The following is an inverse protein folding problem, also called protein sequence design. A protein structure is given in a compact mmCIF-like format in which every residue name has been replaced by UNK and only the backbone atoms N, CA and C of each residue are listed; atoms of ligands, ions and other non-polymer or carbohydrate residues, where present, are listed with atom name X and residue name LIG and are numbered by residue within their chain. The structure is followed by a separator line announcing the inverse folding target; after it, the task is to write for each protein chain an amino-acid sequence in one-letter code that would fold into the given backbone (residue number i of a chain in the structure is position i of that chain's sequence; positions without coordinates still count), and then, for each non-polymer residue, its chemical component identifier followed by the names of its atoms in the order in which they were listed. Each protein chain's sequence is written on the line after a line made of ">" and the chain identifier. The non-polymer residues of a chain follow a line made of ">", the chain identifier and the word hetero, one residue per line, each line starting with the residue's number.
data_IF_953580581808
#
_entry.id   IF_953580581808
#
_cell.length_a   1.000
_cell.length_b   1.000
_cell.length_c   1.000
_cell.angle_alpha   90.00
_cell.angle_beta   90.00
_cell.angle_gamma   90.00
#
_symmetry.space_group_name_H-M   'P 1'
#
loop_
_entity.id
_entity.type
_entity.pdbx_description
1 polymer ?
#
# COMPACT_ATOMS: atom_id res chain seq x y z
N UNK A 1 -16.52 -8.46 30.59
CA UNK A 1 -17.46 -8.76 31.26
C UNK A 1 -17.35 -9.71 32.81
N UNK A 2 -17.64 -8.83 33.72
CA UNK A 2 -17.35 -9.54 35.19
C UNK A 2 -18.46 -10.26 35.81
N UNK A 3 -18.21 -11.43 36.12
CA UNK A 3 -19.41 -12.79 36.40
C UNK A 3 -18.78 -12.76 38.36
N UNK A 4 -20.00 -12.88 38.77
CA UNK A 4 -19.79 -13.03 40.47
C UNK A 4 -20.57 -14.64 40.99
N UNK A 5 -19.69 -15.55 41.68
CA UNK A 5 -19.90 -16.75 41.54
C UNK A 5 -20.30 -16.42 43.58
N UNK A 6 -21.53 -17.16 44.18
CA UNK A 6 -21.43 -17.32 45.51
C UNK A 6 -22.05 -18.77 45.35
N UNK A 7 -21.85 -19.72 46.91
CA UNK A 7 -22.48 -21.11 47.04
C UNK A 7 -23.55 -20.55 47.93
N UNK A 8 -24.36 -20.75 48.07
CA UNK A 8 -25.37 -20.85 48.97
C UNK A 8 -25.55 -22.25 49.59
N UNK A 9 -26.18 -22.45 51.16
CA UNK A 9 -26.13 -23.65 51.84
C UNK A 9 -27.36 -23.37 52.26
N UNK A 10 -28.62 -24.12 52.23
CA UNK A 10 -29.60 -24.29 52.89
C UNK A 10 -29.71 -25.86 53.98
N UNK A 11 -30.34 -25.39 54.77
CA UNK A 11 -30.20 -26.02 55.89
C UNK A 11 -31.96 -27.46 55.56
N UNK A 12 -32.33 -28.51 55.54
CA UNK A 12 -33.15 -28.94 55.30
C UNK A 12 -34.27 -28.64 56.44
N UNK A 13 -35.56 -28.13 55.76
CA UNK A 13 -36.10 -27.32 57.33
C UNK A 13 -36.68 -26.04 57.51
N UNK A 14 -35.28 -25.44 56.88
CA UNK A 14 -35.17 -23.86 57.23
C UNK A 14 -34.72 -23.28 56.35
N UNK A 15 -35.58 -22.17 56.36
CA UNK A 15 -35.66 -21.04 55.40
C UNK A 15 -34.34 -19.75 55.42
N UNK A 16 -33.55 -20.28 56.20
CA UNK A 16 -32.48 -19.07 56.34
C UNK A 16 -31.09 -19.91 55.61
N UNK A 17 -30.98 -19.24 54.41
CA UNK A 17 -29.99 -19.83 53.28
C UNK A 17 -28.47 -18.95 54.11
N UNK A 18 -27.43 -20.25 54.18
CA UNK A 18 -26.05 -19.26 54.48
C UNK A 18 -25.40 -19.02 52.51
N UNK A 19 -24.56 -17.87 52.76
CA UNK A 19 -23.76 -17.58 51.69
C UNK A 19 -22.53 -17.77 52.05
N UNK A 20 -21.76 -18.25 50.95
CA UNK A 20 -20.11 -18.34 50.71
C UNK A 20 -19.50 -16.35 50.30
N UNK A 21 -18.68 -16.51 50.39
CA UNK A 21 -17.71 -15.14 50.05
C UNK A 21 -18.26 -15.51 48.71
N UNK A 22 -18.28 -13.82 47.59
CA UNK A 22 -17.82 -14.01 46.56
C UNK A 22 -16.73 -14.58 45.46
N UNK A 23 -16.93 -15.14 44.60
CA UNK A 23 -15.70 -15.27 43.53
C UNK A 23 -15.94 -14.20 42.36
N UNK A 24 -15.30 -13.85 41.98
CA UNK A 24 -15.34 -12.42 40.94
C UNK A 24 -14.30 -13.49 39.74
N UNK A 25 -14.95 -13.19 38.81
CA UNK A 25 -14.18 -13.98 37.05
C UNK A 25 -14.38 -12.54 36.46
N UNK A 26 -13.53 -11.82 35.94
CA UNK A 26 -13.42 -10.93 35.06
C UNK A 26 -12.48 -11.82 33.77
N UNK A 27 -13.74 -11.27 32.87
CA UNK A 27 -13.13 -11.59 31.14
C UNK A 27 -12.40 -10.65 30.43
N UNK A 28 -11.28 -10.54 30.19
CA UNK A 28 -10.79 -9.64 29.17
C UNK A 28 -10.97 -10.44 28.15
N UNK A 29 -12.49 -9.56 27.50
CA UNK A 29 -13.09 -9.46 26.30
C UNK A 29 -12.34 -8.47 24.86
N UNK A 30 -11.94 -9.14 24.25
CA UNK A 30 -11.88 -8.88 22.78
C UNK A 30 -12.59 -8.96 21.71
N UNK A 31 -13.24 -8.12 21.60
CA UNK A 31 -14.26 -7.88 20.21
C UNK A 31 -13.96 -6.33 18.95
N UNK A 32 -14.59 -7.23 17.85
CA UNK A 32 -14.91 -5.91 16.45
C UNK A 32 -13.54 -6.54 15.67
N UNK A 33 -13.71 -6.40 14.39
CA UNK A 33 -12.21 -6.45 13.58
C UNK A 33 -11.57 -5.24 13.41
N UNK A 34 -10.42 -5.44 13.31
CA UNK A 34 -9.62 -4.35 12.78
C UNK A 34 -8.34 -4.92 11.92
N UNK A 35 -8.54 -4.74 10.96
CA UNK A 35 -7.13 -5.08 9.55
C UNK A 35 -6.00 -3.64 10.10
N UNK A 36 -4.56 -4.05 9.53
CA UNK A 36 -3.99 -2.96 9.11
C UNK A 36 -4.03 -2.39 7.58
N UNK A 37 -3.90 -1.42 7.26
CA UNK A 37 -4.39 -1.16 5.53
C UNK A 37 -3.01 0.17 4.79
N UNK A 38 -2.82 -0.17 4.26
CA UNK A 38 -1.81 1.37 3.40
C UNK A 38 -3.06 2.23 2.68
N UNK A 39 -2.85 3.38 3.56
CA UNK A 39 -3.65 4.76 3.04
C UNK A 39 -5.55 4.34 3.30
N UNK A 40 -5.49 3.47 4.37
CA UNK A 40 -6.89 3.21 4.88
C UNK A 40 -7.51 2.43 3.72
N UNK A 41 -6.81 1.49 3.04
CA UNK A 41 -7.79 0.83 1.56
C UNK A 41 -7.39 -0.72 1.49
N UNK A 42 -5.70 -1.33 1.05
CA UNK A 42 -5.44 -2.02 1.12
C UNK A 42 -4.92 -2.17 1.91
N UNK A 43 -4.66 -3.84 2.11
CA UNK A 43 -3.25 -4.49 3.59
C UNK A 43 -2.39 -5.23 2.20
N UNK A 44 -2.46 -5.21 1.06
CA UNK A 44 -1.19 -5.30 0.36
C UNK A 44 -1.26 -4.29 -0.79
N UNK A 45 -0.25 -4.35 -1.23
CA UNK A 45 0.26 -2.52 -2.11
C UNK A 45 1.51 -3.29 -3.04
N UNK A 46 1.82 -2.69 -4.13
CA UNK A 46 2.99 -3.28 -5.20
C UNK A 46 3.29 -2.18 -5.14
N UNK A 47 4.60 -1.69 -4.70
CA UNK A 47 5.85 -0.91 -5.01
C UNK A 47 6.80 -0.91 -5.87
N UNK A 48 6.73 0.21 -6.93
CA UNK A 48 7.88 0.17 -8.28
C UNK A 48 8.75 1.38 -7.71
N UNK A 49 9.97 1.02 -8.65
CA UNK A 49 11.11 1.86 -8.18
C UNK A 49 11.80 1.94 -6.72
N UNK A 50 12.26 3.36 -7.07
CA UNK A 50 12.52 3.54 -5.54
C UNK A 50 11.47 4.24 -4.74
N UNK A 51 10.25 4.23 -4.79
CA UNK A 51 8.84 3.78 -4.11
C UNK A 51 9.42 4.14 -2.71
N UNK A 52 9.33 4.82 -1.91
CA UNK A 52 9.14 4.39 -0.43
C UNK A 52 7.67 3.74 -0.14
N UNK A 53 7.48 2.91 0.90
CA UNK A 53 6.48 2.46 1.75
C UNK A 53 5.79 3.00 2.71
N UNK A 54 4.70 3.06 1.87
CA UNK A 54 3.82 4.42 2.78
C UNK A 54 3.58 4.40 4.05
N UNK A 55 2.98 5.08 5.10
CA UNK A 55 2.19 4.81 6.46
C UNK A 55 1.17 3.49 6.63
N UNK A 56 1.61 2.89 7.54
CA UNK A 56 0.50 1.43 7.74
C UNK A 56 -0.81 2.23 8.92
N UNK A 57 -1.70 2.39 8.55
CA UNK A 57 -2.70 2.71 8.98
C UNK A 57 -3.80 1.38 9.47
N UNK A 58 -4.74 1.61 9.78
CA UNK A 58 -5.82 0.36 9.95
C UNK A 58 -7.33 0.85 9.94
N UNK A 59 -8.42 0.03 9.71
CA UNK A 59 -9.70 -0.30 9.11
C UNK A 59 -10.43 -1.07 10.58
N UNK A 60 -11.10 -0.46 10.52
CA UNK A 60 -11.99 -0.75 12.01
C UNK A 60 -11.17 -0.79 13.49
N UNK A 61 -11.93 -1.21 14.24
CA UNK A 61 -11.39 -1.49 15.82
C UNK A 61 -11.87 -2.44 16.40
N UNK A 62 -11.16 -2.34 17.67
CA UNK A 62 -10.80 -3.52 18.40
C UNK A 62 -11.53 -2.72 19.95
N UNK A 63 -12.63 -3.19 20.50
CA UNK A 63 -12.76 -3.18 22.13
C UNK A 63 -12.90 -4.61 22.78
N UNK A 64 -11.96 -4.07 24.04
CA UNK A 64 -11.08 -4.80 24.92
C UNK A 64 -12.43 -4.20 26.61
N UNK A 65 -11.99 -4.91 27.04
CA UNK A 65 -12.33 -4.62 28.20
C UNK A 65 -11.09 -4.40 29.08
N UNK A 66 -9.61 -4.47 28.47
CA UNK A 66 -8.47 -4.57 29.48
C UNK A 66 -7.77 -3.01 28.65
N UNK A 67 -6.46 -3.24 28.54
CA UNK A 67 -5.89 -1.51 28.34
C UNK A 67 -5.34 -2.04 27.17
N UNK A 68 -5.67 -1.68 26.02
CA UNK A 68 -5.27 -2.19 24.39
C UNK A 68 -3.78 -0.89 23.99
N UNK A 69 -2.72 -1.79 23.73
CA UNK A 69 -1.36 -1.73 23.54
C UNK A 69 -1.35 -2.26 21.95
N UNK A 70 0.10 -1.66 21.18
CA UNK A 70 0.36 -2.65 19.75
C UNK A 70 1.26 -2.95 20.03
N UNK A 71 1.85 -3.95 18.73
CA UNK A 71 3.66 -4.25 18.74
C UNK A 71 3.74 -4.14 17.25
N UNK A 72 4.36 -3.53 16.87
CA UNK A 72 4.63 -3.43 15.22
C UNK A 72 5.94 -4.61 15.12
N UNK A 73 5.76 -5.10 13.89
CA UNK A 73 7.34 -6.41 13.51
C UNK A 73 7.07 -6.43 11.96
N UNK A 74 8.66 -6.59 11.35
CA UNK A 74 8.41 -6.69 10.29
C UNK A 74 9.32 -7.82 9.30
N UNK A 75 9.29 -8.57 8.31
CA UNK A 75 9.50 -9.50 7.85
C UNK A 75 10.04 -9.04 6.50
N UNK A 76 10.84 -10.14 5.78
CA UNK A 76 11.36 -9.80 4.23
C UNK A 76 10.73 -11.75 3.89
N UNK A 77 10.53 -12.18 4.94
CA UNK A 77 9.83 -13.62 3.68
C UNK A 77 8.28 -14.28 4.32
N UNK A 78 7.73 -13.66 4.93
CA UNK A 78 6.66 -14.02 5.23
C UNK A 78 6.08 -14.63 6.05
N UNK A 79 7.01 -15.97 7.14
CA UNK A 79 7.30 -16.86 7.67
C UNK A 79 7.50 -16.63 8.92
N UNK A 80 8.82 -16.48 9.22
CA UNK A 80 9.04 -16.34 11.30
C UNK A 80 9.93 -15.71 11.43
N UNK A 81 10.62 -15.00 10.79
CA UNK A 81 11.68 -14.18 10.87
C UNK A 81 11.20 -12.82 11.08
N UNK A 82 10.23 -13.01 11.73
CA UNK A 82 9.73 -11.20 12.26
C UNK A 82 10.39 -10.14 13.33
N UNK A 83 11.14 -9.37 12.97
CA UNK A 83 11.58 -8.64 13.43
C UNK A 83 11.02 -7.35 14.52
N UNK A 84 11.06 -6.97 15.78
CA UNK A 84 9.63 -5.84 16.39
C UNK A 84 11.05 -4.86 15.66
N UNK A 85 10.00 -3.74 15.41
CA UNK A 85 9.88 -2.31 15.01
C UNK A 85 9.82 -1.54 16.47
N UNK A 86 11.26 -1.01 16.93
CA UNK A 86 11.18 -0.82 18.19
C UNK A 86 10.91 0.94 18.60
N UNK A 87 10.06 0.68 19.68
CA UNK A 87 9.21 2.21 20.07
C UNK A 87 7.78 2.26 19.68
N UNK A 88 7.80 1.09 18.34
CA UNK A 88 6.52 1.51 17.42
C UNK A 88 5.39 0.96 18.36
N UNK A 89 4.58 1.79 19.26
CA UNK A 89 3.66 1.19 20.32
C UNK A 89 1.95 1.65 19.84
N UNK A 90 2.15 2.22 19.07
CA UNK A 90 1.05 3.46 18.29
C UNK A 90 0.12 2.28 17.57
N UNK A 91 -1.05 3.13 17.27
CA UNK A 91 -2.15 1.79 16.05
C UNK A 91 -1.65 1.92 15.07
N UNK A 92 -0.84 3.26 13.98
CA UNK A 92 -0.38 3.24 13.07
C UNK A 92 1.11 3.16 13.05
N UNK A 93 1.71 2.94 11.68
CA UNK A 93 3.02 3.24 11.71
C UNK A 93 3.41 4.12 10.81
N UNK A 94 4.17 4.76 11.34
CA UNK A 94 4.53 6.11 10.21
C UNK A 94 5.37 5.70 9.46
N UNK A 95 5.42 5.91 7.84
CA UNK A 95 6.62 5.99 6.93
C UNK A 95 7.46 6.38 7.29
N UNK A 96 7.76 7.18 7.86
CA UNK A 96 9.37 7.55 8.45
C UNK A 96 10.22 6.19 9.20
N UNK A 97 9.36 5.16 10.17
CA UNK A 97 9.48 4.42 11.55
C UNK A 97 9.53 3.52 10.25
N UNK A 98 9.12 3.00 8.94
CA UNK A 98 9.25 2.06 7.93
C UNK A 98 10.67 2.36 7.05
N UNK A 99 10.47 2.93 6.67
CA UNK A 99 12.19 3.60 6.03
C UNK A 99 13.29 3.20 6.86
N UNK A 100 13.49 3.58 8.23
CA UNK A 100 14.27 4.12 9.06
C UNK A 100 14.57 2.07 8.99
N UNK A 101 13.42 0.89 9.72
CA UNK A 101 13.29 -0.30 9.87
C UNK A 101 13.88 -1.47 8.09
N UNK A 102 13.52 -0.39 7.10
CA UNK A 102 13.87 -1.08 6.18
C UNK A 102 15.23 -0.87 5.53
N UNK A 103 15.46 1.01 5.94
CA UNK A 103 17.45 0.83 5.30
C UNK A 103 18.21 -0.20 6.87
N UNK A 104 18.05 -0.62 8.01
CA UNK A 104 18.76 -1.58 8.71
C UNK A 104 18.28 -2.71 8.53
N UNK A 105 17.61 -3.56 7.57
CA UNK A 105 17.63 -4.48 7.19
C UNK A 105 18.04 -4.73 5.90
N UNK A 106 19.21 -4.00 4.87
CA UNK A 106 19.68 -3.73 4.09
C UNK A 106 19.12 -3.07 2.52
N UNK A 107 18.06 -2.12 3.27
CA UNK A 107 17.59 -1.04 1.84
C UNK A 107 16.33 -1.55 1.05
N UNK A 108 16.03 -0.72 -0.02
CA UNK A 108 14.83 -0.58 -0.20
C UNK A 108 14.72 -1.84 -1.52
N UNK A 109 13.98 -2.30 -2.27
CA UNK A 109 13.59 -2.91 -3.38
C UNK A 109 13.79 -4.36 -2.67
N UNK A 110 13.11 -4.90 -1.93
CA UNK A 110 12.59 -5.95 -1.20
C UNK A 110 11.31 -5.94 -0.73
N UNK A 111 10.49 -7.32 -0.60
CA UNK A 111 9.47 -7.70 -0.56
C UNK A 111 9.25 -7.45 1.26
N UNK A 112 8.30 -6.75 1.73
CA UNK A 112 8.37 -6.78 3.16
C UNK A 112 6.50 -7.12 3.55
N UNK A 113 6.81 -7.89 4.92
CA UNK A 113 5.12 -8.25 5.51
C UNK A 113 5.60 -7.37 6.85
N UNK A 114 4.52 -7.16 6.85
CA UNK A 114 4.16 -6.54 8.40
C UNK A 114 3.46 -6.80 9.16
N UNK A 115 3.80 -7.20 10.64
CA UNK A 115 2.47 -7.82 11.63
C UNK A 115 2.25 -6.61 12.40
N UNK A 116 0.99 -6.43 12.82
CA UNK A 116 0.51 -5.77 14.11
C UNK A 116 -0.33 -6.84 15.09
N UNK A 117 0.81 -6.64 16.32
CA UNK A 117 -0.10 -7.12 17.11
C UNK A 117 -0.75 -6.38 18.27
N UNK A 118 -2.26 -6.38 18.21
CA UNK A 118 -2.85 -5.85 19.01
C UNK A 118 -3.35 -6.20 20.61
N UNK A 119 -2.88 -5.75 21.52
CA UNK A 119 -2.48 -6.12 22.69
C UNK A 119 -3.65 -5.94 23.91
N UNK A 120 -4.70 -6.83 24.44
CA UNK A 120 -5.27 -6.34 25.50
C UNK A 120 -4.95 -6.89 26.74
N UNK A 121 -4.97 -6.12 28.23
CA UNK A 121 -3.88 -6.62 28.91
C UNK A 121 -5.29 -6.04 30.31
N UNK A 122 -5.38 -7.17 30.84
CA UNK A 122 -6.54 -6.88 31.95
C UNK A 122 -6.17 -7.65 33.47
N UNK A 123 -5.93 -6.98 34.37
CA UNK A 123 -5.31 -7.33 35.57
C UNK A 123 -3.89 -8.36 35.57
N UNK A 124 -3.11 -8.08 34.58
CA UNK A 124 -2.24 -8.71 33.79
C UNK A 124 -2.01 -10.25 33.00
N UNK A 125 -3.49 -10.52 32.63
CA UNK A 125 -3.84 -10.99 31.78
C UNK A 125 -3.89 -10.49 30.50
N UNK A 126 -3.71 -11.16 29.29
CA UNK A 126 -3.07 -10.60 28.24
C UNK A 126 -3.56 -11.44 27.13
N UNK A 127 -4.34 -10.66 26.28
CA UNK A 127 -5.09 -11.64 25.28
C UNK A 127 -4.55 -10.83 23.80
N UNK A 128 -4.65 -11.51 23.09
CA UNK A 128 -3.55 -10.88 21.53
C UNK A 128 -4.42 -11.16 20.13
N UNK A 129 -4.43 -10.22 19.37
CA UNK A 129 -5.04 -10.90 17.86
C UNK A 129 -3.52 -9.64 16.58
N UNK A 130 -4.00 -10.80 16.29
CA UNK A 130 -2.64 -10.58 14.82
C UNK A 130 -2.93 -10.09 13.45
N UNK A 131 -2.47 -8.77 13.10
CA UNK A 131 -2.98 -8.73 11.41
C UNK A 131 -1.53 -8.54 10.57
N UNK A 132 -2.03 -8.75 9.57
CA UNK A 132 -1.09 -8.73 8.44
C UNK A 132 -1.27 -7.70 7.15
N UNK A 133 -0.15 -6.86 7.13
CA UNK A 133 -0.39 -6.37 5.44
C UNK A 133 1.73 -6.68 4.52
N UNK A 134 1.26 -6.30 3.41
CA UNK A 134 2.24 -6.68 2.67
C UNK A 134 2.91 -5.08 1.57
N UNK A 135 4.16 -5.11 1.53
CA UNK A 135 4.32 -4.29 0.81
C UNK A 135 5.49 -5.16 -0.10
N UNK A 136 4.98 -5.45 -1.63
CA UNK A 136 5.80 -6.08 -2.75
C UNK A 136 6.50 -5.21 -2.92
N UNK A 137 7.07 -5.02 -3.58
CA UNK A 137 7.88 -4.78 -4.36
C UNK A 137 8.07 -5.14 -5.93
N UNK A 138 7.45 -4.83 -6.97
CA UNK A 138 7.76 -5.10 -8.77
C UNK A 138 9.49 -5.68 -8.25
N UNK A 139 9.54 -6.12 -9.80
CA UNK A 139 10.59 -7.39 -9.86
C UNK A 139 12.06 -6.33 -9.40
N UNK A 140 13.20 -6.89 -8.63
CA UNK A 140 14.11 -5.91 -8.01
C UNK A 140 14.61 -5.32 -9.10
N UNK A 141 14.91 -3.74 -8.92
CA UNK A 141 15.65 -2.93 -9.60
C UNK A 141 15.06 -2.62 -10.95
N UNK A 142 13.76 -2.73 -11.85
CA UNK A 142 12.96 -2.13 -12.81
C UNK A 142 13.25 -0.37 -12.39
N UNK A 143 14.18 0.38 -13.38
CA UNK A 143 14.42 1.52 -13.70
C UNK A 143 13.65 1.74 -14.89
N UNK A 144 12.67 2.83 -14.76
CA UNK A 144 12.02 3.01 -16.23
C UNK A 144 12.41 4.68 -16.49
N UNK A 145 12.96 4.79 -17.26
CA UNK A 145 13.40 6.37 -18.33
C UNK A 145 11.68 6.09 -19.46
N UNK A 146 10.98 7.27 -19.07
CA UNK A 146 10.08 7.32 -19.66
C UNK A 146 10.13 7.65 -21.01
N UNK A 147 11.16 8.76 -21.04
CA UNK A 147 11.37 9.97 -22.00
C UNK A 147 10.57 11.24 -21.80
N UNK A 148 11.11 11.74 -23.24
CA UNK A 148 10.21 12.92 -23.01
C UNK A 148 9.14 13.13 -24.32
N UNK A 149 8.66 13.71 -24.41
CA UNK A 149 7.26 14.15 -25.60
C UNK A 149 7.22 15.51 -25.75
N UNK A 150 7.87 15.66 -27.07
CA UNK A 150 7.68 17.04 -27.54
C UNK A 150 6.64 17.30 -28.76
N UNK A 151 6.18 18.65 -29.01
CA UNK A 151 4.96 18.95 -30.54
C UNK A 151 6.19 19.55 -31.18
N UNK A 152 6.38 18.65 -32.27
CA UNK A 152 7.33 19.09 -33.39
C UNK A 152 6.22 19.53 -34.46
N UNK A 153 6.60 21.58 -33.97
CA UNK A 153 6.12 22.24 -35.38
C UNK A 153 7.14 22.18 -36.92
N UNK A 154 6.50 21.92 -38.22
CA UNK A 154 7.56 21.76 -38.86
C UNK A 154 8.50 23.17 -39.30
N UNK A 155 8.98 23.85 -38.86
CA UNK A 155 9.90 24.48 -39.19
C UNK A 155 11.10 24.98 -38.10
N UNK A 156 11.71 24.01 -37.20
CA UNK A 156 12.81 24.44 -36.63
C UNK A 156 12.40 25.39 -35.48
N UNK A 157 11.12 25.13 -34.63
CA UNK A 157 10.60 24.80 -33.20
C UNK A 157 10.78 23.75 -32.64
N UNK A 158 11.67 22.65 -32.07
CA UNK A 158 11.49 21.63 -31.32
C UNK A 158 11.43 22.08 -30.50
N UNK A 159 10.67 20.77 -29.36
CA UNK A 159 10.60 20.95 -27.89
C UNK A 159 9.30 22.02 -27.29
N UNK A 160 8.97 22.21 -27.92
CA UNK A 160 7.25 22.47 -27.38
C UNK A 160 6.57 21.90 -26.94
N UNK A 161 5.92 21.76 -25.62
CA UNK A 161 5.26 20.98 -24.46
C UNK A 161 3.33 21.40 -24.99
N UNK A 162 3.49 22.69 -25.34
CA UNK A 162 2.22 23.54 -25.71
C UNK A 162 2.21 24.29 -27.05
N UNK A 163 0.94 24.13 -27.73
CA UNK A 163 0.54 24.45 -29.01
C UNK A 163 -0.48 25.04 -29.14
N UNK A 164 -0.95 25.88 -29.72
CA UNK A 164 -1.92 27.22 -29.49
C UNK A 164 -2.78 26.66 -30.89
N UNK A 165 -4.03 25.64 -31.33
CA UNK A 165 -4.27 26.12 -32.47
C UNK A 165 -5.60 26.62 -32.41
N UNK A 166 -6.47 27.03 -33.96
CA UNK A 166 -8.15 27.18 -33.72
C UNK A 166 -8.69 25.65 -33.38
N UNK A 167 -9.92 26.50 -33.06
CA UNK A 167 -10.88 25.31 -32.70
C UNK A 167 -11.17 24.25 -34.11
N UNK A 168 -11.09 23.01 -34.05
CA UNK A 168 -11.49 22.09 -35.34
C UNK A 168 -9.90 21.69 -35.67
N UNK A 169 -9.52 22.27 -35.11
CA UNK A 169 -7.35 22.22 -36.03
C UNK A 169 -7.38 20.91 -35.72
N UNK A 170 -5.93 20.59 -36.60
CA UNK A 170 -5.22 19.33 -35.95
C UNK A 170 -4.15 20.01 -35.05
N UNK A 171 -3.59 19.02 -33.82
CA UNK A 171 -2.16 19.42 -33.17
C UNK A 171 -1.21 19.03 -34.35
N UNK A 172 0.04 19.53 -33.99
CA UNK A 172 1.26 19.25 -34.66
C UNK A 172 1.80 17.22 -34.16
N UNK A 173 2.52 16.80 -34.72
CA UNK A 173 2.93 15.43 -34.14
C UNK A 173 3.70 15.50 -32.93
N UNK A 174 3.28 14.72 -31.96
CA UNK A 174 3.97 14.81 -30.76
C UNK A 174 4.99 13.29 -30.89
N UNK A 175 5.96 13.86 -30.77
CA UNK A 175 7.37 13.14 -31.06
C UNK A 175 7.32 12.46 -29.92
N UNK A 176 7.98 11.33 -29.59
CA UNK A 176 8.21 10.68 -28.71
C UNK A 176 10.07 10.34 -28.20
N UNK A 177 10.60 10.73 -27.21
CA UNK A 177 11.75 9.87 -27.35
C UNK A 177 11.72 8.22 -27.09
N UNK A 178 12.21 7.58 -27.18
CA UNK A 178 12.64 5.93 -26.92
C UNK A 178 12.71 5.46 -25.25
N UNK A 179 11.84 5.35 -24.86
CA UNK A 179 11.85 5.33 -23.41
C UNK A 179 12.71 3.75 -22.97
N UNK A 180 13.41 4.33 -22.26
CA UNK A 180 14.29 2.47 -21.38
C UNK A 180 13.67 2.13 -20.40
N UNK A 181 13.84 0.61 -19.99
CA UNK A 181 13.71 0.33 -18.66
C UNK A 181 14.66 -0.98 -19.18
N UNK A 182 14.98 -1.06 -17.53
CA UNK A 182 16.64 -1.55 -16.88
C UNK A 182 16.17 -2.40 -15.97
N UNK A 183 16.40 -4.00 -15.38
CA UNK A 183 16.17 -4.55 -14.24
C UNK A 183 18.03 -4.83 -14.18
N UNK A 184 18.44 -4.24 -13.03
CA UNK A 184 19.46 -4.80 -12.40
C UNK A 184 19.58 -5.81 -11.21
N UNK A 185 20.49 -6.83 -11.32
CA UNK A 185 20.80 -8.11 -10.08
C UNK A 185 20.15 -9.16 -10.54
N UNK A 186 19.27 -9.66 -11.95
CA UNK A 186 19.08 -10.13 -12.40
C UNK A 186 19.78 -11.40 -12.74
N UNK A 187 20.22 -12.69 -12.60
CA UNK A 187 20.71 -13.28 -13.57
C UNK A 187 20.12 -14.72 -13.55
N UNK A 188 19.82 -14.98 -15.28
CA UNK A 188 20.64 -14.21 -16.38
C UNK A 188 20.01 -12.73 -16.55
N UNK A 189 20.78 -12.22 -16.82
CA UNK A 189 19.76 -10.52 -17.22
C UNK A 189 18.92 -10.59 -18.01
N UNK A 190 17.65 -10.19 -17.82
CA UNK A 190 16.17 -10.32 -18.92
C UNK A 190 16.68 -9.22 -19.81
N UNK A 191 16.03 -8.76 -20.83
CA UNK A 191 15.91 -7.88 -21.11
C UNK A 191 14.20 -7.57 -21.07
N UNK A 192 14.01 -5.85 -20.68
CA UNK A 192 13.20 -5.62 -20.70
C UNK A 192 12.38 -4.33 -21.70
N UNK A 193 11.26 -5.28 -22.66
CA UNK A 193 10.82 -4.61 -23.24
C UNK A 193 9.62 -3.66 -23.19
N UNK A 194 10.04 -2.48 -23.71
CA UNK A 194 8.72 -0.90 -23.01
C UNK A 194 7.57 -1.04 -24.52
N UNK A 195 6.29 -0.99 -23.91
CA UNK A 195 5.44 -1.06 -24.59
C UNK A 195 4.50 0.72 -24.18
N UNK A 196 3.87 1.30 -25.42
CA UNK A 196 3.42 2.58 -24.92
C UNK A 196 2.06 2.79 -24.87
N UNK A 197 1.52 3.94 -24.19
CA UNK A 197 -0.36 3.83 -24.45
C UNK A 197 0.07 5.61 -23.88
N UNK A 198 -0.76 5.78 -25.40
CA UNK A 198 -1.68 7.53 -25.13
C UNK A 198 -2.94 7.49 -24.29
N UNK A 199 -2.87 8.84 -23.32
CA UNK A 199 -3.67 9.11 -23.07
C UNK A 199 -4.26 10.31 -23.10
N UNK A 200 -6.01 11.02 -23.31
CA UNK A 200 -5.84 12.29 -23.58
C UNK A 200 -7.12 12.60 -21.89
N UNK A 201 -6.91 13.84 -21.89
CA UNK A 201 -7.58 14.57 -20.65
C UNK A 201 -8.47 16.32 -21.45
N UNK A 202 -9.33 16.43 -20.76
CA UNK A 202 -9.59 17.98 -20.39
C UNK A 202 -9.72 18.72 -19.58
N UNK A 203 -8.76 18.15 -18.60
CA UNK A 203 -9.02 19.31 -17.35
C UNK A 203 -7.31 18.46 -17.25
N UNK A 204 -6.39 18.39 -17.62
CA UNK A 204 -5.72 17.49 -17.26
C UNK A 204 -5.50 16.72 -15.47
N UNK A 205 -6.40 16.13 -14.83
CA UNK A 205 -6.74 15.14 -14.36
C UNK A 205 -6.73 13.84 -14.46
N UNK A 206 -8.49 13.86 -14.92
CA UNK A 206 -8.89 12.85 -15.51
C UNK A 206 -8.74 12.05 -16.88
N UNK A 207 -7.45 11.52 -17.02
CA UNK A 207 -6.95 11.33 -17.66
C UNK A 207 -7.85 9.71 -18.78
N UNK A 208 -8.13 9.47 -20.00
CA UNK A 208 -8.69 8.28 -20.99
C UNK A 208 -7.88 7.84 -21.67
N UNK A 209 -7.52 6.56 -21.15
CA UNK A 209 -7.02 5.91 -22.47
C UNK A 209 -7.52 6.09 -24.19
N UNK A 210 -6.51 6.42 -24.71
CA UNK A 210 -6.48 6.34 -26.33
C UNK A 210 -6.56 5.13 -26.82
N UNK A 211 -7.78 4.37 -27.76
CA UNK A 211 -8.06 3.32 -27.63
C UNK A 211 -6.74 3.20 -28.84
N UNK A 212 -5.65 1.89 -29.44
CA UNK A 212 -5.01 1.95 -30.40
C UNK A 212 -4.05 2.57 -30.10
N UNK A 213 -3.75 3.34 -29.59
CA UNK A 213 -2.28 4.78 -29.55
C UNK A 213 -1.34 3.93 -28.83
N UNK A 214 -0.04 3.16 -29.17
CA UNK A 214 0.36 2.71 -28.92
C UNK A 214 2.07 2.65 -29.42
N UNK A 215 1.87 3.55 -30.14
CA UNK A 215 3.33 4.01 -30.59
C UNK A 215 4.12 5.05 -29.92
N UNK A 216 5.36 4.84 -29.84
CA UNK A 216 6.28 6.14 -29.28
C UNK A 216 5.98 7.51 -29.58
N UNK A 217 5.12 7.66 -30.65
CA UNK A 217 4.76 8.90 -30.64
C UNK A 217 3.19 8.98 -31.27
N UNK A 218 2.93 9.53 -31.26
CA UNK A 218 0.76 9.86 -32.27
C UNK A 218 0.76 11.06 -32.47
N UNK A 219 -0.18 11.16 -33.39
CA UNK A 219 -0.89 12.24 -34.26
C UNK A 219 -2.34 12.23 -33.72
N UNK A 220 -2.62 13.45 -32.75
CA UNK A 220 -4.23 13.60 -32.86
C UNK A 220 -4.20 14.04 -33.97
N UNK A 221 -6.12 13.68 -33.61
CA UNK A 221 -7.05 14.29 -34.64
C UNK A 221 -7.48 15.58 -34.15
N UNK A 222 -8.70 16.06 -34.91
CA UNK A 222 -8.97 17.80 -34.81
C UNK A 222 -9.02 17.64 -33.66
N UNK A 223 -9.54 18.81 -32.65
CA UNK A 223 -9.45 19.30 -31.27
C UNK A 223 -10.24 20.27 -31.24
N UNK A 224 -11.60 20.28 -30.07
CA UNK A 224 -12.54 21.00 -30.41
C UNK A 224 -12.80 22.20 -29.10
N UNK A 225 -11.45 21.72 -28.27
CA UNK A 225 -11.51 22.24 -26.92
C UNK A 225 -9.81 22.25 -26.44
N UNK A 226 -9.33 22.43 -25.25
CA UNK A 226 -8.23 22.71 -24.51
C UNK A 226 -8.15 20.85 -24.81
N UNK A 227 -6.99 20.22 -24.80
CA UNK A 227 -7.00 18.87 -24.55
C UNK A 227 -5.48 18.95 -24.14
N UNK A 228 -5.10 17.68 -22.82
CA UNK A 228 -4.25 17.51 -22.50
C UNK A 228 -3.82 16.07 -22.84
N UNK A 229 -2.28 15.52 -23.66
CA UNK A 229 -1.75 14.39 -23.99
C UNK A 229 -0.94 13.84 -22.94
N UNK A 230 -0.77 12.42 -22.54
CA UNK A 230 0.74 12.02 -21.80
C UNK A 230 0.59 10.72 -22.60
N UNK A 231 1.94 10.04 -22.70
CA UNK A 231 2.41 8.97 -22.60
C UNK A 231 2.53 8.47 -21.48
N UNK A 232 2.25 6.88 -21.40
CA UNK A 232 2.61 6.30 -20.46
C UNK A 232 3.97 5.01 -20.82
N UNK A 233 4.09 4.64 -20.23
CA UNK A 233 5.53 3.63 -20.65
C UNK A 233 5.11 2.23 -19.62
N UNK A 234 5.08 1.57 -20.45
CA UNK A 234 4.52 -0.32 -19.54
C UNK A 234 5.91 -1.12 -20.07
N UNK A 235 6.41 -1.38 -18.96
CA UNK A 235 7.44 -2.69 -19.26
C UNK A 235 7.07 -3.78 -19.29
N UNK A 236 7.69 -3.84 -20.47
CA UNK A 236 6.53 -6.37 -20.46
C UNK A 236 7.93 -6.84 -19.69
N UNK A 237 7.83 -7.75 -18.78
CA UNK A 237 8.61 -8.42 -18.64
C UNK A 237 8.44 -10.26 -19.05
N UNK A 238 9.62 -10.71 -18.97
CA UNK A 238 9.44 -12.60 -19.54
C UNK A 238 9.10 -12.77 -17.69
N UNK A 239 7.49 -13.27 -17.55
CA UNK A 239 7.50 -13.69 -16.54
C UNK A 239 8.36 -15.25 -16.59
N UNK A 240 9.64 -14.54 -15.50
CA UNK A 240 10.14 -15.97 -14.95
C UNK A 240 9.55 -16.78 -14.07
N UNK A 241 8.58 -17.64 -14.26
CA UNK A 241 7.82 -18.95 -13.20
C UNK A 241 8.90 -19.88 -13.20
#
# INVERSE_FOLDING_TARGET
>A
NTVYYRRATNVTGQNCPGYSNIVTIRINRFEGSSGITFDGINNNIQICGSATIPALGYNGAYQATGVITYKWEISQDNTSNYVVIAGQTSQNLSAAAIANQVASMGGAQKDYFFRRTTISTLDGKVCEVVNLASALYGPENLSVNPGTVNINLSAGQNNLTEQVICIGGTPAFFSGNTATASITNVVPSASVTVTYQWYKSADNYNYALIDGATDESYQSGALNQTTYFRRGVLPDYPNTS
#
